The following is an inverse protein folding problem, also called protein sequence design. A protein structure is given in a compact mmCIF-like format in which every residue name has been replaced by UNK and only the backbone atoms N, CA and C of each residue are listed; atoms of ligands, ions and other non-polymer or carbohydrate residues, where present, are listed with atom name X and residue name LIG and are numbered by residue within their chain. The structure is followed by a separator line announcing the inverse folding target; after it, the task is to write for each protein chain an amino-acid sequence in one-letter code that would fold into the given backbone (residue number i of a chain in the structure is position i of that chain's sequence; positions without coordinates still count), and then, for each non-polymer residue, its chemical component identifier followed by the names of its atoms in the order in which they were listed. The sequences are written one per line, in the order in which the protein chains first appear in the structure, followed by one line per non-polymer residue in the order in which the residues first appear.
data_IF_198014380725
#
_entry.id   IF_198014380725
#
_cell.length_a   1.000
_cell.length_b   1.000
_cell.length_c   1.000
_cell.angle_alpha   90.00
_cell.angle_beta   90.00
_cell.angle_gamma   90.00
#
_symmetry.space_group_name_H-M   'P 1'
#
loop_
_entity.id
_entity.type
_entity.pdbx_description
1 polymer ?
#
# COMPACT_ATOMS: atom_id res chain seq x y z
N UNK A 1 4.15 5.17 26.00
CA UNK A 1 2.69 6.17 25.60
C UNK A 1 2.07 5.61 24.24
N UNK A 2 1.08 5.99 23.39
CA UNK A 2 0.47 6.10 22.58
C UNK A 2 0.48 7.58 21.64
N UNK A 3 0.82 8.89 22.59
CA UNK A 3 1.02 10.08 22.10
C UNK A 3 2.20 10.34 21.23
N UNK A 4 2.60 10.58 20.23
CA UNK A 4 3.69 12.03 19.74
C UNK A 4 2.95 13.18 19.53
N UNK A 5 4.68 13.85 19.61
CA UNK A 5 4.03 15.28 19.34
C UNK A 5 5.29 15.92 18.52
N UNK A 6 4.77 16.76 17.69
CA UNK A 6 5.58 17.35 16.72
C UNK A 6 5.42 19.09 16.85
N UNK A 7 6.54 20.26 17.00
CA UNK A 7 6.18 21.41 17.17
C UNK A 7 7.62 22.07 16.11
N UNK A 8 7.08 22.74 15.67
CA UNK A 8 7.30 23.73 14.71
C UNK A 8 7.91 24.92 14.66
N UNK A 9 8.88 25.87 14.75
CA UNK A 9 8.82 26.97 15.07
C UNK A 9 10.29 27.63 14.71
N UNK A 10 10.44 28.59 15.18
CA UNK A 10 11.48 30.05 15.01
C UNK A 10 12.33 29.61 16.14
N UNK A 11 12.28 29.44 17.34
CA UNK A 11 13.00 29.38 18.84
C UNK A 11 14.01 28.24 18.27
N UNK A 12 15.21 28.40 19.08
CA UNK A 12 16.15 27.66 19.51
C UNK A 12 15.31 25.97 19.92
N UNK A 13 15.93 24.59 19.51
CA UNK A 13 14.95 23.72 19.77
C UNK A 13 15.69 23.40 21.35
N UNK A 14 16.54 23.98 22.19
CA UNK A 14 16.29 23.63 23.78
C UNK A 14 15.02 24.41 24.34
N UNK A 15 14.75 25.91 23.59
CA UNK A 15 13.80 26.47 23.84
C UNK A 15 12.08 25.71 23.66
N UNK A 16 12.12 25.05 22.39
CA UNK A 16 10.99 24.20 22.15
C UNK A 16 10.92 23.35 22.92
N UNK A 17 11.87 22.18 23.25
CA UNK A 17 11.97 21.23 24.06
C UNK A 17 11.42 21.90 25.67
N UNK A 18 11.62 22.83 26.33
CA UNK A 18 11.38 23.20 27.79
C UNK A 18 9.83 23.44 27.40
N UNK A 19 9.28 24.28 26.39
CA UNK A 19 8.06 24.71 26.13
C UNK A 19 7.11 23.29 26.18
N UNK A 20 7.52 22.61 24.71
CA UNK A 20 7.29 20.82 24.89
C UNK A 20 7.01 20.24 26.35
N UNK A 21 7.94 20.15 27.12
CA UNK A 21 7.81 19.42 28.05
C UNK A 21 6.84 20.13 29.21
N UNK A 22 7.11 21.22 29.56
CA UNK A 22 6.27 22.52 30.47
C UNK A 22 4.63 22.26 29.60
N UNK A 23 4.18 22.46 28.57
CA UNK A 23 2.83 22.04 28.27
C UNK A 23 2.32 20.40 28.28
N UNK A 24 3.12 19.30 28.11
CA UNK A 24 2.58 18.05 28.07
C UNK A 24 3.51 17.16 29.07
N UNK A 25 3.97 17.39 29.93
CA UNK A 25 4.43 16.95 31.18
C UNK A 25 3.79 16.36 32.35
N UNK A 26 2.34 16.97 32.03
CA UNK A 26 1.44 17.03 33.00
C UNK A 26 0.12 15.57 32.30
N UNK A 27 0.30 15.49 31.56
CA UNK A 27 -0.19 14.55 30.34
C UNK A 27 0.31 13.04 30.90
N UNK A 28 -0.56 12.21 31.88
CA UNK A 28 -0.22 11.39 32.54
C UNK A 28 -0.33 9.88 31.17
N UNK A 29 0.59 9.49 31.55
CA UNK A 29 0.84 7.93 30.69
C UNK A 29 -0.01 7.16 31.32
N UNK A 30 -1.30 6.84 30.15
CA UNK A 30 -1.84 6.15 30.49
C UNK A 30 -1.10 4.46 30.18
N UNK A 31 -0.92 4.07 31.53
CA UNK A 31 -0.29 1.88 30.99
C UNK A 31 -0.49 1.79 29.65
N UNK A 32 0.61 0.78 28.83
CA UNK A 32 0.11 0.13 28.01
C UNK A 32 -0.79 -0.66 28.21
N UNK A 33 -2.21 -0.57 28.83
CA UNK A 33 -3.15 -1.40 28.46
C UNK A 33 -3.18 -2.38 27.17
N UNK A 34 -2.62 -3.00 26.61
CA UNK A 34 -2.50 -3.48 24.82
C UNK A 34 -3.91 -3.18 24.92
N UNK A 35 -4.23 -2.36 23.37
CA UNK A 35 -4.79 -2.49 22.75
C UNK A 35 -5.99 -3.11 22.91
N UNK A 36 -7.14 -2.80 23.40
CA UNK A 36 -8.05 -3.76 24.26
C UNK A 36 -8.69 -4.63 22.44
N UNK A 37 -8.50 -3.81 21.16
CA UNK A 37 -8.46 -4.77 20.22
C UNK A 37 -7.36 -6.04 20.36
N UNK A 38 -6.11 -5.39 19.88
CA UNK A 38 -5.32 -6.49 20.18
C UNK A 38 -4.99 -7.29 21.35
N UNK A 39 -5.54 -7.53 22.15
CA UNK A 39 -6.02 -7.86 23.44
C UNK A 39 -7.05 -9.16 23.65
N UNK A 40 -7.80 -8.54 22.21
CA UNK A 40 -8.92 -9.27 22.28
C UNK A 40 -8.85 -10.18 21.25
N UNK A 41 -7.48 -9.96 20.16
CA UNK A 41 -7.25 -10.62 19.39
C UNK A 41 -6.62 -11.64 19.83
N UNK A 42 -6.85 -13.12 19.70
CA UNK A 42 -6.03 -13.72 19.88
C UNK A 42 -4.33 -13.98 19.41
N UNK A 43 -3.42 -14.07 19.79
CA UNK A 43 -1.85 -14.33 19.62
C UNK A 43 -1.90 -15.07 18.62
N UNK A 44 -2.49 -16.05 17.44
CA UNK A 44 -2.96 -16.69 16.67
C UNK A 44 -3.39 -16.60 15.09
N UNK A 45 -4.18 -14.93 15.53
CA UNK A 45 -4.57 -14.50 14.52
C UNK A 45 -3.19 -14.07 13.62
N UNK A 46 -2.85 -14.94 12.49
CA UNK A 46 -2.37 -15.13 11.28
C UNK A 46 -2.98 -15.04 10.35
N UNK A 47 -2.79 -14.47 9.08
CA UNK A 47 -3.34 -14.72 7.68
C UNK A 47 -3.05 -16.38 7.45
N UNK A 48 -2.31 -17.24 7.51
CA UNK A 48 -2.23 -18.56 8.16
C UNK A 48 -3.27 -19.22 8.63
N UNK A 49 -3.52 -18.82 9.53
CA UNK A 49 -4.08 -19.67 10.69
C UNK A 49 -5.84 -19.55 10.43
N UNK A 50 -6.08 -18.37 10.53
CA UNK A 50 -7.81 -17.93 10.89
C UNK A 50 -7.99 -16.78 9.79
N UNK A 51 -7.23 -16.51 8.05
CA UNK A 51 -7.70 -15.39 7.49
C UNK A 51 -8.28 -14.67 7.81
N UNK A 52 -8.14 -13.40 8.48
CA UNK A 52 -8.32 -12.78 8.82
C UNK A 52 -7.72 -11.22 8.83
N UNK A 53 -8.45 -10.27 7.89
CA UNK A 53 -9.61 -10.17 8.32
C UNK A 53 -10.69 -10.51 6.87
N UNK A 54 -10.38 -10.93 5.86
CA UNK A 54 -10.87 -11.70 4.49
C UNK A 54 -11.00 -13.23 5.05
N UNK A 55 -11.40 -14.02 5.39
CA UNK A 55 -11.77 -15.25 5.18
C UNK A 55 -11.60 -16.31 4.15
N UNK A 56 -10.03 -17.34 4.37
CA UNK A 56 -9.32 -17.29 3.05
C UNK A 56 -10.41 -18.66 2.89
N UNK A 57 -11.35 -19.62 3.92
CA UNK A 57 -11.42 -20.55 2.98
C UNK A 57 -12.46 -20.24 2.17
N UNK A 58 -12.60 -19.29 1.33
CA UNK A 58 -14.19 -18.41 0.85
C UNK A 58 -13.95 -17.75 -0.33
N UNK A 59 -12.12 -17.66 -0.35
CA UNK A 59 -11.83 -17.16 -1.77
C UNK A 59 -11.69 -17.99 -2.63
N UNK A 60 -11.68 -17.75 -3.89
CA UNK A 60 -12.03 -16.20 -4.64
C UNK A 60 -13.37 -15.76 -4.90
N UNK A 61 -13.54 -14.38 -4.07
CA UNK A 61 -14.83 -13.83 -4.02
C UNK A 61 -14.62 -12.71 -5.68
N UNK A 62 -16.14 -12.31 -6.36
CA UNK A 62 -16.18 -11.72 -6.96
C UNK A 62 -17.33 -10.56 -6.15
N UNK A 63 -17.29 -9.39 -6.58
CA UNK A 63 -18.02 -8.30 -5.64
C UNK A 63 -18.30 -7.62 -7.41
N UNK A 64 -19.63 -7.23 -7.30
CA UNK A 64 -19.95 -6.22 -8.62
C UNK A 64 -20.47 -4.98 -7.90
N UNK A 65 -20.10 -3.99 -8.11
CA UNK A 65 -20.31 -2.56 -7.46
C UNK A 65 -21.08 -1.82 -8.49
N UNK A 66 -22.33 -0.95 -8.49
CA UNK A 66 -22.78 -0.03 -9.26
C UNK A 66 -22.56 1.36 -9.25
N UNK A 67 -21.79 1.54 -10.00
CA UNK A 67 -20.96 3.47 -9.50
C UNK A 67 -22.17 4.32 -9.71
N UNK A 68 -21.75 5.43 -8.95
CA UNK A 68 -22.86 6.40 -9.13
C UNK A 68 -22.08 7.30 -10.13
N UNK A 69 -20.23 7.12 -10.27
CA UNK A 69 -19.97 7.71 -11.48
C UNK A 69 -19.52 7.70 -12.23
N UNK A 70 -19.32 7.46 -13.76
CA UNK A 70 -18.95 6.83 -15.13
C UNK A 70 -17.79 6.62 -14.70
N UNK A 71 -17.73 5.20 -14.32
CA UNK A 71 -16.11 4.72 -14.25
C UNK A 71 -16.53 2.95 -14.19
N UNK A 72 -15.65 2.67 -14.73
CA UNK A 72 -15.29 0.93 -15.29
C UNK A 72 -13.63 0.72 -14.68
N UNK A 73 -13.92 0.06 -13.27
CA UNK A 73 -12.69 -0.26 -12.35
C UNK A 73 -12.70 -1.36 -12.22
N UNK A 74 -11.52 -2.17 -12.32
CA UNK A 74 -11.75 -3.77 -11.98
C UNK A 74 -10.45 -3.47 -10.83
N UNK A 75 -10.65 -4.32 -9.73
CA UNK A 75 -9.57 -4.13 -8.57
C UNK A 75 -9.48 -6.01 -8.31
N UNK A 76 -8.60 -6.48 -8.04
CA UNK A 76 -7.65 -7.20 -7.71
C UNK A 76 -6.98 -6.84 -6.14
N UNK A 77 -7.51 -7.78 -5.06
CA UNK A 77 -6.76 -7.51 -3.50
C UNK A 77 -6.59 -8.86 -3.27
N UNK A 78 -5.41 -8.73 -2.51
CA UNK A 78 -4.80 -9.75 -2.11
C UNK A 78 -4.31 -9.27 -1.04
N UNK A 79 -4.79 -10.22 0.33
CA UNK A 79 -4.14 -10.00 1.69
C UNK A 79 -2.71 -10.31 2.25
N UNK A 80 -2.23 -9.47 2.49
CA UNK A 80 -0.93 -10.00 2.76
C UNK A 80 -0.33 -9.60 4.19
N UNK A 81 0.58 -10.25 4.80
CA UNK A 81 1.24 -10.19 6.25
C UNK A 81 1.73 -8.84 6.44
N UNK A 82 1.06 -7.83 7.81
CA UNK A 82 2.13 -6.41 7.45
C UNK A 82 3.08 -5.83 7.27
N UNK A 83 2.89 -5.01 6.44
CA UNK A 83 4.47 -4.87 5.87
C UNK A 83 5.16 -3.93 6.65
N UNK A 84 4.64 -3.15 7.34
CA UNK A 84 5.04 -2.18 8.27
C UNK A 84 6.45 -2.28 9.19
N UNK A 85 6.92 -3.27 9.34
CA UNK A 85 8.49 -3.95 9.35
C UNK A 85 9.71 -3.89 8.47
N UNK A 86 9.14 -4.15 7.67
CA UNK A 86 9.37 -4.00 5.99
C UNK A 86 10.18 -2.60 5.12
N UNK A 87 10.30 -2.03 5.86
CA UNK A 87 10.47 -0.42 5.67
C UNK A 87 11.64 -0.26 5.13
N UNK A 88 12.41 -1.43 5.56
CA UNK A 88 13.96 -0.78 4.70
C UNK A 88 13.91 -1.12 3.46
N UNK A 89 12.98 -2.59 3.03
CA UNK A 89 13.27 -3.42 1.84
C UNK A 89 12.23 -3.35 1.16
N UNK A 90 10.81 -2.58 1.45
CA UNK A 90 9.79 -2.26 0.74
C UNK A 90 9.27 -3.36 -0.32
N UNK A 91 9.37 -4.54 0.00
CA UNK A 91 8.90 -5.57 -0.93
C UNK A 91 7.48 -5.72 -1.78
N UNK A 92 6.30 -5.05 -1.19
CA UNK A 92 5.38 -4.77 -1.69
C UNK A 92 5.52 -3.31 -2.63
N UNK A 93 6.28 -2.31 -2.01
CA UNK A 93 6.38 -1.49 -2.92
C UNK A 93 7.54 -1.51 -4.18
N UNK A 94 8.40 -2.78 -4.27
CA UNK A 94 8.68 -3.12 -6.00
C UNK A 94 7.94 -4.01 -6.58
N UNK A 95 7.18 -4.83 -5.95
CA UNK A 95 6.34 -6.15 -6.83
C UNK A 95 4.83 -4.22 -7.73
N UNK A 96 4.73 -3.57 -6.51
CA UNK A 96 3.89 -2.67 -7.37
C UNK A 96 4.35 -2.05 -8.40
N UNK A 97 5.72 -1.51 -8.06
CA UNK A 97 6.51 -0.45 -9.21
C UNK A 97 6.39 -1.66 -10.62
N UNK A 98 6.75 -2.77 -10.14
CA UNK A 98 6.98 -3.11 -11.58
C UNK A 98 5.32 -3.74 -12.42
N UNK A 99 4.37 -4.05 -11.53
CA UNK A 99 3.19 -4.24 -11.86
C UNK A 99 2.41 -2.67 -12.75
N UNK A 100 2.80 -1.80 -12.05
CA UNK A 100 2.33 -0.90 -12.17
C UNK A 100 3.34 0.03 -12.87
N UNK A 101 3.97 -0.69 -13.89
CA UNK A 101 4.84 -0.07 -14.78
C UNK A 101 4.47 0.90 -15.99
N UNK A 102 4.66 1.75 -16.66
CA UNK A 102 3.97 2.21 -17.88
C UNK A 102 4.81 2.47 -18.98
N UNK A 103 5.99 1.75 -19.03
CA UNK A 103 7.17 1.62 -20.13
C UNK A 103 6.81 0.41 -21.37
N UNK A 104 6.86 0.51 -21.92
CA UNK A 104 7.33 -0.53 -23.08
C UNK A 104 7.30 -2.08 -22.57
N UNK A 105 6.22 -3.05 -23.19
CA UNK A 105 6.57 -4.38 -22.70
C UNK A 105 5.73 -4.50 -21.11
N UNK A 106 5.53 -3.31 -20.67
CA UNK A 106 4.44 -3.77 -19.45
C UNK A 106 3.28 -3.73 -19.41
N UNK A 107 2.90 -4.65 -18.54
CA UNK A 107 1.20 -5.08 -18.46
C UNK A 107 0.04 -3.99 -18.71
N UNK A 108 0.09 -3.06 -18.21
CA UNK A 108 -0.49 -1.76 -19.00
C UNK A 108 -0.38 -1.42 -20.36
N UNK A 109 1.16 -1.37 -20.69
CA UNK A 109 1.28 -1.28 -22.62
C UNK A 109 0.91 -2.13 -23.31
N UNK A 110 0.48 -3.00 -22.69
CA UNK A 110 -0.41 -4.37 -23.62
C UNK A 110 -1.90 -4.03 -23.51
N UNK A 111 -2.03 -4.23 -22.20
CA UNK A 111 -3.73 -3.93 -22.12
C UNK A 111 -3.99 -2.66 -22.98
N UNK A 112 -3.17 -1.77 -22.89
CA UNK A 112 -3.64 -0.79 -23.56
C UNK A 112 -3.68 -0.86 -25.19
N UNK A 113 -2.72 -1.80 -25.74
CA UNK A 113 -2.79 -1.62 -27.39
C UNK A 113 -3.60 -2.70 -27.87
N UNK A 114 -4.15 -3.68 -26.83
CA UNK A 114 -5.64 -4.51 -27.18
C UNK A 114 -6.86 -3.43 -26.86
N UNK A 115 -6.60 -2.00 -26.47
CA UNK A 115 -7.74 -1.31 -26.18
C UNK A 115 -8.62 -1.95 -25.23
N UNK A 116 -8.31 -2.43 -24.13
CA UNK A 116 -8.70 -2.94 -22.53
C UNK A 116 -8.76 -2.11 -21.44
N UNK A 117 -7.46 -1.10 -21.35
CA UNK A 117 -6.94 -0.63 -20.29
C UNK A 117 -6.97 1.01 -20.49
N UNK A 118 -7.05 2.03 -19.54
CA UNK A 118 -6.45 3.19 -19.63
C UNK A 118 -5.10 3.48 -19.19
N UNK A 119 -5.83 3.16 -17.62
CA UNK A 119 -4.46 3.07 -16.08
C UNK A 119 -4.85 1.76 -15.71
N UNK A 120 -3.79 1.71 -14.85
CA UNK A 120 -2.89 0.74 -13.99
C UNK A 120 -2.56 1.20 -12.75
N UNK A 121 -3.14 0.98 -11.44
CA UNK A 121 -1.88 1.50 -10.47
C UNK A 121 -1.69 0.00 -9.59
N UNK A 122 -0.46 -0.28 -9.01
CA UNK A 122 -0.38 -1.45 -7.93
C UNK A 122 0.36 -1.30 -6.71
N UNK A 123 -0.06 -2.06 -5.76
CA UNK A 123 0.58 -1.18 -4.64
C UNK A 123 -0.43 -1.70 -2.93
N UNK A 124 0.59 -1.22 -1.84
CA UNK A 124 -0.74 -1.30 -0.31
C UNK A 124 -0.36 0.21 -0.16
N UNK A 125 -1.67 -0.01 0.23
CA UNK A 125 -1.85 1.92 0.63
C UNK A 125 -1.16 2.07 1.71
N UNK A 126 -0.33 2.84 1.75
CA UNK A 126 0.23 3.27 2.88
C UNK A 126 -0.75 4.41 4.08
N UNK A 127 -1.81 4.41 3.93
CA UNK A 127 -2.73 5.16 5.11
C UNK A 127 -4.26 4.29 5.31
N UNK A 128 -5.11 4.39 6.51
CA UNK A 128 -6.08 3.62 6.99
C UNK A 128 -6.38 2.58 7.13
N UNK A 129 -7.07 1.82 6.35
CA UNK A 129 -7.35 0.49 6.90
C UNK A 129 -6.58 -0.83 5.60
N UNK A 130 -5.78 -0.38 4.42
CA UNK A 130 -5.18 -1.63 3.97
C UNK A 130 -3.63 -1.91 4.68
N UNK A 131 -2.89 -1.13 5.21
CA UNK A 131 -2.14 -1.24 6.32
C UNK A 131 -1.62 -1.13 7.70
N UNK A 132 -1.97 -2.06 8.40
CA UNK A 132 -1.63 -2.05 9.78
C UNK A 132 -1.22 -2.83 10.69
N UNK A 133 -1.33 -3.10 12.45
CA UNK A 133 -0.36 -4.04 12.35
C UNK A 133 -0.50 -5.26 12.23
N UNK A 134 -2.02 -6.14 11.76
CA UNK A 134 -2.28 -7.08 11.36
C UNK A 134 -1.93 -7.40 10.00
N UNK A 135 -2.35 -6.69 9.00
CA UNK A 135 -2.54 -6.86 7.51
C UNK A 135 -2.22 -5.91 6.72
N UNK A 136 -1.92 -6.09 5.63
CA UNK A 136 -1.85 -5.05 4.71
C UNK A 136 -2.66 -5.78 3.68
N UNK A 137 -2.85 -4.88 2.55
CA UNK A 137 -3.86 -5.25 1.15
C UNK A 137 -3.24 -4.69 -0.08
N UNK A 138 -2.92 -5.82 -0.92
CA UNK A 138 -2.28 -5.44 -2.11
C UNK A 138 -3.28 -5.36 -3.31
N UNK A 139 -3.54 -4.07 -3.49
CA UNK A 139 -4.22 -3.88 -4.46
C UNK A 139 -3.68 -3.42 -5.80
N UNK A 140 -4.38 -4.21 -6.95
CA UNK A 140 -4.09 -3.97 -8.24
C UNK A 140 -5.42 -2.98 -9.12
N UNK A 141 -5.28 -2.01 -9.42
CA UNK A 141 -6.48 -1.24 -9.78
C UNK A 141 -6.08 -1.21 -11.35
N UNK A 142 -7.53 -1.59 -11.91
CA UNK A 142 -7.47 -0.92 -13.39
C UNK A 142 -8.24 -0.68 -13.66
N UNK A 143 -8.26 0.67 -14.91
CA UNK A 143 -9.23 1.51 -14.99
C UNK A 143 -9.39 1.35 -16.52
N UNK A 144 -10.82 0.19 -16.87
CA UNK A 144 -11.31 -0.58 -17.79
C UNK A 144 -11.51 0.46 -18.98
N UNK A 145 -11.73 0.25 -19.94
CA UNK A 145 -12.23 0.61 -21.27
C UNK A 145 -13.67 -0.02 -21.36
N UNK A 146 -14.35 0.65 -22.62
CA UNK A 146 -15.75 0.12 -23.11
C UNK A 146 -15.74 -1.05 -22.91
N UNK A 147 -14.26 -1.44 -23.45
CA UNK A 147 -14.11 -2.94 -24.48
C UNK A 147 -13.68 -3.73 -23.13
N UNK A 148 -12.69 -3.18 -22.59
CA UNK A 148 -12.45 -3.74 -21.22
C UNK A 148 -13.30 -4.50 -20.26
N UNK A 149 -14.50 -3.51 -19.94
CA UNK A 149 -15.78 -3.80 -19.41
C UNK A 149 -16.37 -4.90 -19.56
N UNK A 150 -16.97 -5.06 -21.00
CA UNK A 150 -16.89 -6.36 -21.68
C UNK A 150 -16.08 -7.28 -21.49
N UNK A 151 -14.92 -7.19 -21.58
CA UNK A 151 -13.96 -8.71 -21.32
C UNK A 151 -13.24 -8.39 -20.43
N UNK A 152 -13.71 -8.14 -18.69
CA UNK A 152 -13.06 -7.97 -17.71
C UNK A 152 -11.87 -9.40 -17.56
N UNK A 153 -12.66 -10.20 -17.84
CA UNK A 153 -12.26 -11.57 -17.18
C UNK A 153 -10.59 -12.07 -18.23
N UNK A 154 -10.48 -11.40 -19.50
CA UNK A 154 -9.43 -11.55 -20.11
C UNK A 154 -8.54 -10.78 -19.53
N UNK A 155 -9.19 -9.12 -19.28
CA UNK A 155 -8.28 -8.91 -18.86
C UNK A 155 -7.51 -9.03 -16.73
N UNK A 156 -8.20 -9.82 -16.38
CA UNK A 156 -8.11 -10.88 -15.16
C UNK A 156 -6.70 -11.49 -15.76
N UNK A 157 -7.41 -12.44 -16.95
CA UNK A 157 -6.15 -13.68 -17.17
C UNK A 157 -4.95 -12.68 -17.35
N UNK A 158 -5.06 -11.78 -17.79
CA UNK A 158 -3.23 -11.17 -18.47
C UNK A 158 -3.07 -10.43 -17.13
N UNK A 159 -3.63 -10.09 -16.40
CA UNK A 159 -2.93 -9.76 -14.73
C UNK A 159 -2.87 -11.18 -14.01
N UNK A 160 -3.27 -11.75 -13.99
CA UNK A 160 -2.62 -13.58 -13.22
C UNK A 160 -1.20 -14.09 -14.61
N UNK A 161 -1.39 -13.83 -15.81
CA UNK A 161 -0.25 -14.06 -16.93
C UNK A 161 1.16 -13.14 -16.32
N UNK A 162 0.69 -12.21 -16.29
CA UNK A 162 1.87 -11.31 -15.86
C UNK A 162 2.60 -11.44 -14.21
N UNK A 163 2.06 -11.75 -13.38
CA UNK A 163 2.07 -12.09 -11.73
C UNK A 163 2.89 -13.74 -11.87
N UNK A 164 2.76 -14.71 -13.03
CA UNK A 164 3.35 -15.77 -13.00
C UNK A 164 4.15 -15.55 -14.05
N UNK A 165 4.60 -14.87 -14.89
CA UNK A 165 5.71 -14.28 -15.75
C UNK A 165 7.16 -14.06 -14.45
N UNK A 166 6.03 -13.25 -13.18
CA UNK A 166 7.32 -12.52 -12.69
C UNK A 166 7.66 -13.73 -11.35
N UNK A 167 6.44 -14.86 -11.29
CA UNK A 167 6.67 -15.87 -10.32
C UNK A 167 8.04 -17.12 -11.15
N UNK A 168 8.09 -17.10 -11.99
CA UNK A 168 8.98 -18.04 -12.78
C UNK A 168 10.27 -16.95 -12.91
N UNK A 169 10.45 -15.86 -13.27
CA UNK A 169 12.04 -14.77 -13.05
C UNK A 169 12.30 -15.42 -11.31
N UNK A 170 11.83 -15.84 -10.61
CA UNK A 170 12.12 -16.14 -9.20
C UNK A 170 12.88 -15.44 -8.32
N UNK A 171 13.24 -14.37 -8.57
CA UNK A 171 14.12 -13.36 -8.07
C UNK A 171 13.92 -12.13 -9.22
N UNK A 172 13.54 -10.98 -8.11
CA UNK A 172 13.44 -9.40 -9.20
C UNK A 172 15.46 -9.20 -9.49
N UNK A 173 15.48 -8.91 -10.40
CA UNK A 173 17.26 -8.49 -10.65
C UNK A 173 17.31 -6.73 -9.27
N UNK A 174 18.55 -7.17 -9.10
CA UNK A 174 18.89 -6.32 -7.69
C UNK A 174 18.87 -4.39 -8.02
N UNK A 175 18.77 -4.26 -9.91
CA UNK A 175 19.28 -3.05 -10.40
C UNK A 175 17.56 -2.36 -10.57
N UNK A 176 16.39 -3.39 -10.32
CA UNK A 176 15.65 -2.48 -10.00
C UNK A 176 15.01 -1.67 -8.70
N UNK A 177 15.75 -2.57 -7.86
CA UNK A 177 15.72 -2.19 -6.28
C UNK A 177 16.43 -1.03 -5.95
N UNK A 178 17.63 -0.62 -7.23
CA UNK A 178 18.39 0.13 -6.85
C UNK A 178 17.97 1.52 -7.73
N UNK A 179 16.96 0.72 -8.86
CA UNK A 179 16.58 2.37 -9.79
C UNK A 179 15.37 3.00 -8.62
N UNK A 180 14.36 1.93 -7.92
CA UNK A 180 12.96 2.80 -7.32
C UNK A 180 13.88 3.25 -6.08
N UNK A 181 15.44 2.91 -5.78
CA UNK A 181 16.02 3.69 -4.38
C UNK A 181 16.52 4.48 -5.07
N UNK A 182 17.09 4.87 -6.15
CA UNK A 182 17.77 6.39 -6.28
C UNK A 182 16.38 7.20 -6.73
N UNK A 183 14.82 6.81 -7.38
CA UNK A 183 14.10 7.88 -7.84
C UNK A 183 14.08 8.60 -6.16
N UNK A 184 13.31 7.47 -5.46
CA UNK A 184 13.42 8.02 -4.20
C UNK A 184 14.51 9.47 -3.58
N UNK A 185 15.36 8.81 -3.21
CA UNK A 185 16.31 9.52 -2.93
C UNK A 185 16.48 10.86 -3.63
N UNK A 186 16.09 10.68 -4.84
CA UNK A 186 15.93 12.64 -5.50
C UNK A 186 14.50 12.97 -4.98
N UNK A 187 13.72 12.51 -4.68
CA UNK A 187 12.53 12.82 -4.36
C UNK A 187 12.34 12.94 -3.02
N UNK A 188 13.17 12.76 -2.13
CA UNK A 188 13.48 13.03 -0.42
C UNK A 188 14.55 14.23 -1.08
N UNK A 189 15.81 14.22 -1.59
CA UNK A 189 16.64 15.57 -1.50
C UNK A 189 16.25 16.29 -2.00
N UNK A 190 14.92 16.77 -2.88
CA UNK A 190 14.11 17.93 -3.73
C UNK A 190 13.04 18.29 -3.33
N UNK A 191 12.39 16.85 -1.85
CA UNK A 191 11.29 17.70 -1.63
C UNK A 191 11.22 19.39 -0.90
N UNK A 192 9.85 19.59 -1.59
CA UNK A 192 9.72 20.91 -1.24
C UNK A 192 9.52 21.44 0.03
N UNK A 193 9.60 22.43 0.60
CA UNK A 193 9.44 22.68 1.85
C UNK A 193 7.50 22.84 1.78
N UNK A 194 7.07 22.23 3.14
CA UNK A 194 5.92 22.05 3.15
C UNK A 194 5.56 23.05 3.97
N UNK A 195 4.31 23.70 3.65
CA UNK A 195 3.45 24.30 5.04
C UNK A 195 3.36 23.46 6.20
N UNK A 196 3.80 24.77 7.05
CA UNK A 196 3.84 24.01 8.55
C UNK A 196 2.62 23.80 9.44
N UNK A 197 1.38 23.79 8.29
CA UNK A 197 0.05 24.19 8.94
C UNK A 197 -0.88 22.29 8.37
N UNK A 198 0.12 22.30 7.28
CA UNK A 198 -0.38 20.25 6.73
C UNK A 198 0.15 19.57 7.22
#
# INVERSE_FOLDING_TARGET
GRMRACMVGRMPLDDMEKQLRSSFSDVRASPLAADPLAAALPEDITLEKKGFPLDVETLPYLIRVRPIKDIHRLQLQWQLPPQNGMYRTKPANTLGHLIGHEGSGSLLSFLRSKGLATDLSAGVSEEGYGSNSICSVFDICVTLSTRGLALWKEVVVHVMEYLDMLRRLGSIPDWVYDEIRQVSNMQYRFIEERDPST
#
